data_IF_423213856962
#
_entry.id   IF_423213856962
#
_cell.length_a   1.000
_cell.length_b   1.000
_cell.length_c   1.000
_cell.angle_alpha   90.00
_cell.angle_beta   90.00
_cell.angle_gamma   90.00
#
_symmetry.space_group_name_H-M   'P 1'
#
loop_
_entity.id
_entity.type
_entity.pdbx_description
1 polymer ?
#
# COMPACT_ATOMS: atom_id res chain seq x y z
N UNK A 1 13.76 -19.42 -24.58
CA UNK A 1 13.78 -18.01 -23.63
C UNK A 1 13.08 -17.91 -22.78
N UNK A 2 12.97 -18.13 -21.04
CA UNK A 2 11.73 -18.04 -19.96
C UNK A 2 11.42 -16.27 -20.20
N UNK A 3 10.17 -16.20 -20.36
CA UNK A 3 9.44 -14.95 -20.03
C UNK A 3 9.87 -14.44 -19.11
N UNK A 4 10.61 -13.17 -18.75
CA UNK A 4 10.85 -12.57 -17.22
C UNK A 4 9.41 -12.53 -16.67
N UNK A 5 9.25 -13.29 -15.66
CA UNK A 5 7.83 -12.92 -14.80
C UNK A 5 8.11 -11.85 -14.24
N UNK A 6 6.66 -10.78 -14.94
CA UNK A 6 6.73 -9.56 -14.28
C UNK A 6 5.55 -10.00 -13.04
N UNK A 7 6.37 -9.37 -11.69
CA UNK A 7 4.92 -9.03 -10.87
C UNK A 7 4.32 -7.69 -10.22
N UNK A 8 3.83 -7.98 -10.02
CA UNK A 8 2.52 -6.41 -9.46
C UNK A 8 3.03 -6.25 -8.22
N UNK A 9 2.87 -5.90 -6.88
CA UNK A 9 2.68 -5.43 -5.78
C UNK A 9 2.15 -4.44 -5.64
N UNK A 10 1.08 -4.66 -4.53
CA UNK A 10 0.52 -3.32 -4.10
C UNK A 10 1.01 -2.95 -2.26
N UNK A 11 1.64 -2.24 -2.06
CA UNK A 11 2.10 -2.14 -0.61
C UNK A 11 1.56 -0.76 -0.02
N UNK A 12 0.95 -1.07 1.45
CA UNK A 12 0.25 -0.32 2.09
C UNK A 12 1.27 0.21 3.02
N UNK A 13 1.07 1.39 3.72
CA UNK A 13 2.11 1.67 5.06
C UNK A 13 1.22 2.55 6.10
N UNK A 14 0.31 2.22 6.67
CA UNK A 14 -0.47 2.67 7.89
C UNK A 14 0.36 3.31 8.92
N UNK A 15 0.25 4.19 9.89
CA UNK A 15 0.62 4.79 11.07
C UNK A 15 -0.56 4.86 12.38
N UNK A 16 -0.73 4.21 13.37
CA UNK A 16 -1.23 3.91 14.28
C UNK A 16 -0.65 4.70 15.73
N UNK A 17 0.41 4.07 15.59
CA UNK A 17 0.93 4.77 17.04
C UNK A 17 2.73 4.85 16.40
N UNK A 18 3.29 6.00 16.86
CA UNK A 18 4.58 6.24 15.84
C UNK A 18 5.90 5.48 17.72
N UNK A 19 6.26 4.32 17.24
CA UNK A 19 7.34 3.52 18.00
C UNK A 19 7.94 2.97 16.82
N UNK A 20 9.53 3.89 16.34
CA UNK A 20 10.02 3.92 16.66
C UNK A 20 10.74 5.06 15.83
N UNK A 21 10.29 5.82 14.59
CA UNK A 21 10.30 6.60 14.41
C UNK A 21 9.18 7.90 14.02
N UNK A 22 8.63 8.62 14.40
CA UNK A 22 7.36 9.14 14.33
C UNK A 22 7.05 10.26 13.66
N UNK A 23 6.79 10.03 11.99
CA UNK A 23 6.48 10.75 11.39
C UNK A 23 5.98 9.75 9.71
N UNK A 24 5.20 10.16 8.93
CA UNK A 24 5.27 9.24 7.15
C UNK A 24 5.97 9.67 6.76
N UNK A 25 6.22 8.60 6.05
CA UNK A 25 7.26 8.69 4.71
C UNK A 25 7.22 9.81 3.87
N UNK A 26 8.08 10.02 4.13
CA UNK A 26 8.35 11.34 3.12
C UNK A 26 8.18 10.61 1.57
N UNK A 27 8.19 11.16 0.38
CA UNK A 27 8.19 10.90 -1.04
C UNK A 27 9.61 10.06 -1.18
N UNK A 28 10.72 10.29 -0.83
CA UNK A 28 12.06 10.18 -0.71
C UNK A 28 11.53 8.83 -0.08
N UNK A 29 11.44 8.77 1.32
CA UNK A 29 11.66 7.62 1.94
C UNK A 29 10.84 6.24 1.02
N UNK A 30 9.91 6.44 1.11
CA UNK A 30 8.77 5.62 -0.11
C UNK A 30 9.57 5.21 -1.31
N UNK A 31 10.18 5.76 -1.94
CA UNK A 31 10.85 5.21 -2.98
C UNK A 31 11.87 4.88 -2.46
N UNK A 32 12.77 4.70 -1.95
CA UNK A 32 14.00 3.91 -1.27
C UNK A 32 13.78 2.47 -0.80
N UNK A 33 12.12 2.31 0.01
CA UNK A 33 11.61 1.57 0.37
C UNK A 33 11.10 0.68 -0.61
N UNK A 34 10.03 1.02 -1.62
CA UNK A 34 9.99 0.06 -2.90
C UNK A 34 11.18 -0.30 -3.56
N UNK A 35 12.02 0.90 -3.54
CA UNK A 35 13.91 0.61 -4.50
C UNK A 35 14.10 -1.58 -3.47
N UNK A 36 14.26 -0.32 -2.14
CA UNK A 36 14.49 -2.48 -1.36
C UNK A 36 14.24 -3.40 -1.46
N UNK A 37 12.50 -3.00 -1.82
CA UNK A 37 11.67 -4.43 -2.23
C UNK A 37 12.08 -5.26 -3.52
N UNK A 38 13.04 -4.51 -4.10
CA UNK A 38 12.92 -4.55 -6.15
C UNK A 38 12.18 -4.25 -6.85
N UNK A 39 11.33 -3.03 -6.36
CA UNK A 39 10.50 -2.61 -7.65
C UNK A 39 11.56 -2.18 -8.75
N UNK A 40 11.14 -2.10 -10.14
CA UNK A 40 11.73 -1.84 -10.88
C UNK A 40 11.01 -0.54 -11.54
N UNK A 41 9.72 -0.38 -10.94
CA UNK A 41 8.77 0.47 -11.34
C UNK A 41 7.72 0.73 -9.89
N UNK A 42 7.76 2.19 -9.37
CA UNK A 42 6.99 2.43 -8.61
C UNK A 42 6.03 3.78 -8.84
N UNK A 43 4.63 3.57 -8.11
CA UNK A 43 4.09 4.81 -8.04
C UNK A 43 3.48 5.08 -7.10
N UNK A 44 3.48 6.25 -6.34
CA UNK A 44 3.14 6.60 -4.72
C UNK A 44 1.34 6.48 -5.30
N UNK A 45 0.15 6.45 -4.64
CA UNK A 45 -1.17 6.55 -4.59
C UNK A 45 -1.48 7.26 -3.11
N UNK A 46 -2.92 7.74 -3.32
CA UNK A 46 -3.49 8.12 -1.97
C UNK A 46 -2.89 7.63 -0.41
N UNK A 47 -2.42 8.86 -0.02
CA UNK A 47 -1.92 8.25 1.33
C UNK A 47 -2.65 9.10 2.59
N UNK A 48 -2.67 9.03 3.81
CA UNK A 48 -3.42 9.17 5.25
C UNK A 48 -4.32 8.58 5.08
N UNK A 49 -5.60 9.00 5.94
CA UNK A 49 -7.11 7.94 6.45
C UNK A 49 -7.05 7.67 5.37
N UNK A 50 -6.96 7.77 4.25
CA UNK A 50 -7.63 6.92 3.16
C UNK A 50 -7.30 5.53 2.48
N UNK A 51 -5.83 5.13 3.43
CA UNK A 51 -4.80 4.09 3.42
C UNK A 51 -5.43 3.14 3.82
N UNK A 52 -5.99 1.82 3.53
CA UNK A 52 -6.09 0.50 3.94
C UNK A 52 -6.14 -0.34 2.89
N UNK A 53 -5.56 -1.41 3.75
CA UNK A 53 -5.91 -2.82 2.48
C UNK A 53 -6.64 -3.99 2.95
N UNK A 54 -7.28 -4.24 1.80
CA UNK A 54 -8.08 -5.74 2.52
C UNK A 54 -7.70 -6.84 1.68
N UNK A 55 -7.80 -7.91 2.56
CA UNK A 55 -7.57 -9.37 1.45
C UNK A 55 -8.59 -10.13 2.17
N UNK A 56 -9.60 -10.58 1.13
CA UNK A 56 -10.43 -11.35 0.71
C UNK A 56 -11.56 -10.63 1.40
N UNK A 57 -11.68 -9.33 1.81
CA UNK A 57 -13.04 -8.36 2.34
C UNK A 57 -12.53 -8.33 3.78
N UNK A 58 -11.42 -8.74 4.11
CA UNK A 58 -11.15 -8.45 5.51
C UNK A 58 -9.99 -7.26 5.65
N UNK A 59 -10.04 -6.18 6.31
CA UNK A 59 -8.75 -5.41 6.62
C UNK A 59 -7.72 -6.10 7.22
N UNK A 60 -6.15 -6.20 6.30
CA UNK A 60 -5.18 -6.58 7.05
C UNK A 60 -4.69 -5.06 7.84
N UNK A 61 -4.53 -4.05 7.51
CA UNK A 61 -4.08 -2.87 8.44
C UNK A 61 -5.08 -2.53 9.00
N UNK A 62 -4.41 -1.04 9.94
CA UNK A 62 -5.08 -0.66 10.65
C UNK A 62 -5.21 0.86 10.48
N UNK A 63 -6.30 1.20 9.96
CA UNK A 63 -6.57 2.74 9.30
C UNK A 63 -6.41 3.99 10.26
N UNK A 64 -5.64 5.07 9.64
CA UNK A 64 -4.68 5.89 10.49
C UNK A 64 -5.86 6.99 11.26
N UNK A 65 -7.39 7.15 10.56
CA UNK A 65 -8.37 7.55 11.34
C UNK A 65 -8.94 6.92 12.47
N UNK A 66 -9.26 7.79 14.27
CA UNK A 66 -9.63 7.31 14.85
C UNK A 66 -10.59 6.38 14.75
N UNK A 67 -11.74 6.97 13.70
CA UNK A 67 -13.15 6.72 13.68
C UNK A 67 -12.98 4.94 12.61
N UNK A 68 -12.03 4.87 12.16
CA UNK A 68 -11.42 3.61 11.82
C UNK A 68 -11.74 3.92 9.99
N UNK A 69 -11.93 2.84 8.89
CA UNK A 69 -11.76 2.45 7.97
C UNK A 69 -12.33 4.10 7.21
N UNK A 70 -11.63 4.86 6.22
CA UNK A 70 -12.55 6.09 5.77
C UNK A 70 -13.33 5.64 4.29
N UNK A 71 -14.94 6.56 4.10
CA UNK A 71 -15.50 5.72 2.57
C UNK A 71 -14.17 6.80 1.62
N UNK A 72 -13.80 5.87 0.57
CA UNK A 72 -13.22 6.15 -0.69
C UNK A 72 -13.65 6.59 -2.17
N UNK A 73 -13.53 7.17 -2.48
CA UNK A 73 -14.12 6.94 -4.19
C UNK A 73 -13.78 6.41 -4.93
N UNK A 74 -12.79 6.02 -5.41
CA UNK A 74 -12.04 4.63 -5.81
C UNK A 74 -10.93 3.94 -5.33
N UNK A 75 -10.92 2.97 -5.54
CA UNK A 75 -9.80 1.22 -5.54
C UNK A 75 -9.39 0.61 -6.17
N UNK A 76 -7.78 0.71 -6.28
CA UNK A 76 -7.43 -0.74 -6.90
C UNK A 76 -7.60 -1.88 -6.56
N UNK A 77 -7.99 -3.03 -6.98
CA UNK A 77 -8.47 -4.21 -6.58
C UNK A 77 -7.47 -5.50 -7.70
N UNK A 78 -7.21 -6.36 -6.93
CA UNK A 78 -6.44 -7.56 -7.70
C UNK A 78 -8.14 -8.30 -7.83
N UNK A 79 -7.88 -8.89 -8.53
CA UNK A 79 -9.30 -9.50 -9.13
C UNK A 79 -8.75 -11.17 -9.59
N UNK A 80 -9.46 -12.27 -9.79
CA UNK A 80 -9.16 -12.64 -10.16
C UNK A 80 -9.21 -12.87 -11.57
N UNK A 81 -8.28 -13.77 -12.86
CA UNK A 81 -8.09 -13.43 -14.44
C UNK A 81 -9.49 -14.40 -14.17
N UNK A 82 -10.10 -13.04 -15.95
CA UNK A 82 -11.40 -13.61 -16.10
C UNK A 82 -11.11 -14.89 -16.74
N UNK A 83 -11.26 -16.36 -16.43
CA UNK A 83 -11.38 -17.21 -17.02
C UNK A 83 -12.09 -17.09 -18.64
#
# INVERSE_FOLDING_TARGET
MSTPSVHTAVVTTCIREAVVVGRLFTLYEAAAFMKSLGAVRAMNLDDGGSTAMAVAGTLVDTPSDVTGERPVGDTVQVVPAAH
#
